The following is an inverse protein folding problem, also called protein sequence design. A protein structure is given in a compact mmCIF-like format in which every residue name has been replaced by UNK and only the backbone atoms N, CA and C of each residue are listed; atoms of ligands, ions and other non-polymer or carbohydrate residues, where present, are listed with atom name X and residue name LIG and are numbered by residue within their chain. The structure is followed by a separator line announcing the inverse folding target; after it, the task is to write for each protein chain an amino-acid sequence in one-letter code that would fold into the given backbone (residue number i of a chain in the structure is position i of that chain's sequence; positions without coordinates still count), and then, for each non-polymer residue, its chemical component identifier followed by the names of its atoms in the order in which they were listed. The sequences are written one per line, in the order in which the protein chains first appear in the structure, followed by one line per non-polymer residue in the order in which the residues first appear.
data_IF_606030180745
#
_entry.id   IF_606030180745
#
_cell.length_a   1.000
_cell.length_b   1.000
_cell.length_c   1.000
_cell.angle_alpha   90.00
_cell.angle_beta   90.00
_cell.angle_gamma   90.00
#
_symmetry.space_group_name_H-M   'P 1'
#
loop_
_entity.id
_entity.type
_entity.pdbx_description
1 polymer ?
#
# COMPACT_ATOMS: atom_id res chain seq x y z
N UNK A 1 20.93 36.66 -29.09
CA UNK A 1 20.75 36.08 -27.84
C UNK A 1 20.09 35.04 -27.50
N UNK A 2 19.64 33.70 -27.86
CA UNK A 2 18.46 33.09 -27.53
C UNK A 2 18.70 32.52 -26.52
N UNK A 3 18.59 32.80 -24.85
CA UNK A 3 18.23 32.38 -23.60
C UNK A 3 17.82 30.91 -23.96
N UNK A 4 18.62 29.81 -24.13
CA UNK A 4 18.15 28.46 -24.13
C UNK A 4 17.94 28.57 -22.28
N UNK A 5 16.49 28.91 -22.14
CA UNK A 5 15.50 28.54 -21.19
C UNK A 5 16.26 27.41 -20.55
N UNK A 6 17.01 27.13 -19.83
CA UNK A 6 17.51 25.39 -19.05
C UNK A 6 16.45 25.41 -17.95
N UNK A 7 15.88 24.66 -18.30
CA UNK A 7 14.71 24.31 -17.01
C UNK A 7 15.60 23.73 -16.55
N UNK A 8 15.63 23.84 -14.34
CA UNK A 8 16.10 23.43 -13.89
C UNK A 8 15.61 21.71 -13.55
N UNK A 9 16.51 20.75 -13.68
CA UNK A 9 16.07 19.46 -12.86
C UNK A 9 15.78 19.49 -11.64
N UNK A 10 14.65 18.92 -10.98
CA UNK A 10 14.87 18.95 -9.43
C UNK A 10 14.03 17.51 -9.67
N UNK A 11 14.25 17.39 -8.19
CA UNK A 11 13.77 16.24 -7.68
C UNK A 11 12.13 15.77 -7.70
N UNK A 12 11.68 14.93 -8.06
CA UNK A 12 10.24 14.75 -8.34
C UNK A 12 9.93 14.20 -6.87
N UNK A 13 8.90 15.30 -6.27
CA UNK A 13 8.01 15.13 -5.26
C UNK A 13 7.34 14.05 -5.60
N UNK A 14 6.21 13.71 -6.13
CA UNK A 14 5.54 12.84 -6.34
C UNK A 14 6.08 11.39 -6.58
N UNK A 15 7.35 11.06 -6.94
CA UNK A 15 8.38 10.02 -6.71
C UNK A 15 8.50 9.82 -5.38
N UNK A 16 8.78 10.87 -4.79
CA UNK A 16 9.54 10.65 -3.07
C UNK A 16 7.91 10.27 -2.34
N UNK A 17 6.81 11.09 -2.98
CA UNK A 17 5.93 10.50 -1.63
C UNK A 17 5.37 9.22 -2.22
N UNK A 18 5.40 8.34 -3.13
CA UNK A 18 5.36 7.38 -3.60
C UNK A 18 6.68 6.40 -2.99
N UNK A 19 7.23 6.71 -3.02
CA UNK A 19 8.84 5.63 -1.98
C UNK A 19 8.22 5.97 -0.57
N UNK A 20 8.03 6.84 0.19
CA UNK A 20 7.58 6.92 1.86
C UNK A 20 6.03 6.15 1.79
N UNK A 21 5.49 6.17 0.80
CA UNK A 21 3.71 5.27 1.03
C UNK A 21 4.53 3.53 0.48
N UNK A 22 4.96 3.22 0.24
CA UNK A 22 5.53 2.08 -0.55
C UNK A 22 5.62 0.79 0.52
N UNK A 23 6.33 1.61 1.81
CA UNK A 23 6.77 0.26 3.00
C UNK A 23 5.72 0.50 3.68
N UNK A 24 4.72 1.54 3.67
CA UNK A 24 3.30 1.26 4.32
C UNK A 24 2.12 0.49 3.66
N UNK A 25 2.42 0.48 2.77
CA UNK A 25 1.25 -0.38 1.88
C UNK A 25 1.73 -1.52 2.08
N UNK A 26 3.16 -2.19 1.50
CA UNK A 26 3.48 -3.38 2.21
C UNK A 26 3.27 -4.50 3.61
N UNK A 27 3.11 -3.17 4.41
CA UNK A 27 3.31 -3.59 5.48
C UNK A 27 1.34 -3.68 6.34
N UNK A 28 1.03 -3.47 5.63
CA UNK A 28 -0.69 -3.23 5.76
C UNK A 28 -1.19 -4.39 5.24
N UNK A 29 -0.18 -4.54 3.94
CA UNK A 29 -1.11 -6.00 3.28
C UNK A 29 -0.48 -7.13 4.21
N UNK A 30 0.70 -7.18 4.46
CA UNK A 30 1.09 -8.30 5.51
C UNK A 30 0.37 -8.50 6.51
N UNK A 31 -0.21 -7.17 7.22
CA UNK A 31 -0.31 -7.52 8.35
C UNK A 31 -1.65 -7.80 8.56
N UNK A 32 -2.52 -7.79 6.89
CA UNK A 32 -4.06 -8.38 6.97
C UNK A 32 -3.82 -10.15 7.00
N UNK A 33 -2.84 -10.47 6.24
CA UNK A 33 -2.76 -11.44 5.48
C UNK A 33 -2.26 -12.50 6.93
N UNK A 34 -1.41 -11.80 7.50
CA UNK A 34 -0.76 -12.35 8.91
C UNK A 34 -2.20 -11.99 10.01
N UNK A 35 -2.58 -11.54 10.10
CA UNK A 35 -3.87 -11.90 10.94
C UNK A 35 -5.35 -13.18 10.71
N UNK A 36 -5.26 -13.16 9.29
CA UNK A 36 -6.52 -13.92 8.75
C UNK A 36 -5.74 -15.46 8.83
N UNK A 37 -4.21 -15.66 8.37
CA UNK A 37 -3.69 -16.83 8.73
C UNK A 37 -3.87 -17.33 10.13
N UNK A 38 -3.31 -16.61 11.41
CA UNK A 38 -3.35 -16.66 12.09
C UNK A 38 -4.65 -17.47 12.82
N UNK A 39 -5.79 -16.89 12.46
CA UNK A 39 -7.14 -17.06 12.55
C UNK A 39 -7.70 -18.80 12.26
N UNK A 40 -7.07 -18.93 10.44
CA UNK A 40 -7.47 -20.10 10.01
C UNK A 40 -6.21 -21.19 10.99
N UNK A 41 -5.13 -20.77 11.47
CA UNK A 41 -4.02 -21.74 11.73
C UNK A 41 -5.16 -22.07 12.96
N UNK A 42 -5.76 -21.39 13.71
CA UNK A 42 -6.07 -21.67 14.95
C UNK A 42 -7.53 -22.65 15.01
N UNK A 43 -8.35 -21.97 13.61
CA UNK A 43 -9.25 -22.91 13.59
C UNK A 43 -9.03 -24.39 12.90
N UNK A 44 -7.58 -24.61 12.69
CA UNK A 44 -6.97 -26.00 11.83
C UNK A 44 -6.45 -27.12 13.30
N UNK A 45 -6.09 -26.20 14.13
CA UNK A 45 -5.68 -26.71 15.75
C UNK A 45 -7.00 -26.80 16.88
N UNK A 46 -8.24 -26.85 16.02
CA UNK A 46 -9.31 -27.30 16.94
C UNK A 46 -9.65 -26.21 17.69
N UNK A 47 -9.39 -24.91 17.69
CA UNK A 47 -9.33 -24.08 18.71
C UNK A 47 -11.28 -23.42 18.81
N UNK A 48 -12.12 -24.14 17.46
CA UNK A 48 -13.57 -24.15 17.78
C UNK A 48 -14.12 -25.03 16.94
N UNK A 49 -14.61 -26.31 17.37
CA UNK A 49 -14.97 -27.28 16.52
C UNK A 49 -16.72 -27.50 16.11
N UNK A 50 -17.01 -27.14 15.62
CA UNK A 50 -18.86 -27.12 15.18
C UNK A 50 -18.99 -26.96 13.90
N UNK A 51 -20.17 -27.49 13.53
CA UNK A 51 -20.67 -27.14 12.07
C UNK A 51 -20.68 -25.46 11.61
N UNK A 52 -20.88 -24.82 12.27
CA UNK A 52 -20.74 -23.02 12.49
C UNK A 52 -19.43 -23.11 12.03
N UNK A 53 -18.35 -23.61 12.81
CA UNK A 53 -16.75 -23.46 13.14
C UNK A 53 -16.02 -23.74 11.26
N UNK A 54 -17.20 -25.32 10.62
CA UNK A 54 -16.92 -25.54 9.41
C UNK A 54 -17.07 -24.13 8.15
N UNK A 55 -18.62 -23.75 8.16
CA UNK A 55 -18.63 -22.60 7.47
C UNK A 55 -18.02 -21.56 7.70
N UNK A 56 -17.77 -20.81 8.79
CA UNK A 56 -16.64 -19.97 9.32
C UNK A 56 -15.55 -19.71 8.33
N UNK A 57 -15.05 -21.11 8.59
CA UNK A 57 -13.65 -21.49 8.37
C UNK A 57 -13.78 -21.78 6.59
N UNK A 58 -14.61 -21.38 6.34
CA UNK A 58 -14.65 -21.65 4.35
C UNK A 58 -14.73 -19.93 3.99
N UNK A 59 -15.59 -19.64 4.50
CA UNK A 59 -16.04 -17.94 4.29
C UNK A 59 -14.72 -16.99 4.91
N UNK A 60 -13.97 -18.00 5.36
CA UNK A 60 -12.82 -17.04 5.92
C UNK A 60 -11.12 -17.04 4.91
N UNK A 61 -11.43 -18.31 4.36
CA UNK A 61 -11.01 -18.86 3.93
C UNK A 61 -10.76 -18.23 2.16
N UNK A 62 -12.18 -17.84 1.80
CA UNK A 62 -12.45 -16.94 0.11
C UNK A 62 -12.42 -15.64 0.68
N UNK A 63 -12.37 -15.34 2.10
CA UNK A 63 -12.09 -13.61 2.77
C UNK A 63 -10.68 -13.42 2.11
N UNK A 64 -9.63 -14.25 3.17
CA UNK A 64 -8.47 -14.16 2.79
C UNK A 64 -7.26 -14.37 1.23
N UNK A 65 -8.59 -15.18 0.70
CA UNK A 65 -7.82 -15.13 -0.74
C UNK A 65 -8.12 -14.07 -1.31
N UNK A 66 -9.69 -13.48 -1.04
CA UNK A 66 -10.00 -11.97 -2.18
C UNK A 66 -8.95 -11.11 -1.27
N UNK A 67 -8.71 -10.83 -0.11
CA UNK A 67 -7.93 -9.40 0.56
C UNK A 67 -6.74 -9.62 0.13
N UNK A 68 -6.21 -10.80 0.28
CA UNK A 68 -4.67 -11.17 -0.48
C UNK A 68 -4.04 -10.49 -1.62
N UNK A 69 -5.29 -11.02 -2.69
CA UNK A 69 -5.10 -10.59 -4.63
C UNK A 69 -5.57 -8.94 -3.96
N UNK A 70 -6.75 -8.48 -3.19
CA UNK A 70 -6.74 -7.22 -3.47
C UNK A 70 -5.73 -6.23 -2.89
N UNK A 71 -4.73 -6.49 -1.79
CA UNK A 71 -3.00 -6.47 -1.42
C UNK A 71 -2.59 -6.47 -2.09
N UNK A 72 -2.09 -7.42 -3.09
CA UNK A 72 -0.96 -7.74 -4.17
C UNK A 72 -1.43 -6.53 -5.13
N UNK A 73 -2.76 -6.16 -5.74
CA UNK A 73 -3.23 -5.42 -6.62
C UNK A 73 -3.06 -4.06 -6.51
N UNK A 74 -3.06 -3.68 -4.89
CA UNK A 74 -2.67 -2.71 -4.31
C UNK A 74 -0.85 -2.29 -4.63
N UNK A 75 -0.20 -3.19 -4.23
CA UNK A 75 1.12 -2.86 -3.87
C UNK A 75 1.72 -2.77 -5.17
N UNK A 76 1.25 -3.81 -6.03
CA UNK A 76 1.62 -3.45 -7.78
C UNK A 76 1.02 -2.49 -8.45
N UNK A 77 0.57 -1.89 -8.20
CA UNK A 77 -0.26 -0.68 -8.51
C UNK A 77 0.33 0.66 -8.19
N UNK A 78 0.70 0.70 -6.81
CA UNK A 78 1.57 1.69 -6.24
C UNK A 78 3.24 1.68 -7.02
N UNK A 79 3.92 0.02 -6.75
CA UNK A 79 4.96 -0.07 -7.34
C UNK A 79 5.22 0.39 -8.60
N UNK A 80 4.41 0.34 -9.56
CA UNK A 80 4.27 0.13 -10.99
C UNK A 80 3.97 1.56 -11.41
N UNK A 81 3.34 2.67 -10.40
CA UNK A 81 3.03 4.10 -10.25
C UNK A 81 4.60 4.26 -10.08
N UNK A 82 5.38 4.09 -8.98
CA UNK A 82 6.82 4.28 -8.70
C UNK A 82 7.81 4.29 -9.71
N UNK A 83 7.55 3.47 -10.12
CA UNK A 83 8.72 2.41 -11.60
C UNK A 83 8.98 3.15 -12.87
N UNK A 84 7.75 3.86 -12.95
CA UNK A 84 7.08 4.80 -14.46
C UNK A 84 7.36 5.98 -13.97
N UNK A 85 7.84 6.42 -12.68
CA UNK A 85 7.82 8.16 -12.65
C UNK A 85 9.82 8.28 -12.82
N UNK A 86 9.85 9.50 -13.89
CA UNK A 86 11.11 9.96 -13.37
C UNK A 86 11.67 10.54 -12.04
N UNK A 87 13.27 10.13 -12.38
CA UNK A 87 13.81 10.65 -10.80
C UNK A 87 13.60 12.21 -10.47
N UNK A 88 14.31 13.07 -11.68
CA UNK A 88 13.87 14.53 -11.87
C UNK A 88 12.70 14.76 -12.94
N UNK A 89 12.29 15.79 -12.44
CA UNK A 89 11.35 16.60 -13.65
C UNK A 89 11.96 18.39 -13.45
N UNK A 90 11.37 19.10 -14.48
CA UNK A 90 11.33 20.57 -14.53
C UNK A 90 10.94 20.95 -13.27
N UNK A 91 11.27 21.95 -12.89
CA UNK A 91 11.42 23.11 -11.85
C UNK A 91 9.89 23.72 -12.21
N UNK A 92 9.08 23.44 -13.21
CA UNK A 92 8.32 23.82 -13.62
C UNK A 92 6.69 23.06 -13.54
N UNK A 93 7.32 21.82 -13.56
CA UNK A 93 6.33 20.89 -13.63
C UNK A 93 5.31 20.53 -12.51
N UNK A 94 3.72 19.76 -12.55
CA UNK A 94 3.57 19.82 -11.35
C UNK A 94 3.77 19.07 -10.24
N UNK A 95 4.59 18.18 -10.79
CA UNK A 95 5.46 17.02 -9.66
C UNK A 95 6.49 17.55 -9.39
N UNK A 96 6.65 18.39 -9.48
CA UNK A 96 8.02 18.56 -8.60
C UNK A 96 7.52 19.70 -7.03
N UNK A 97 6.04 20.25 -7.68
CA UNK A 97 5.92 20.85 -6.14
C UNK A 97 4.46 19.73 -5.70
N UNK A 98 4.71 18.74 -5.78
CA UNK A 98 3.85 17.53 -5.62
C UNK A 98 3.89 17.54 -3.73
N UNK A 99 2.29 18.17 -3.51
CA UNK A 99 2.15 18.25 -2.06
C UNK A 99 1.42 17.25 -1.14
N UNK A 100 1.47 16.20 -0.76
CA UNK A 100 0.02 15.45 -0.15
C UNK A 100 -1.01 16.62 0.60
N UNK A 101 -2.12 16.91 -0.10
CA UNK A 101 -3.00 18.08 0.31
C UNK A 101 -3.78 16.77 1.01
N UNK A 102 -4.19 17.20 2.08
CA UNK A 102 -4.77 16.14 3.16
C UNK A 102 -4.20 15.72 4.08
N UNK A 103 -4.18 16.58 5.22
CA UNK A 103 -3.72 15.25 6.62
C UNK A 103 -4.07 13.95 6.86
N UNK A 104 -3.13 13.10 6.51
CA UNK A 104 -3.36 11.90 7.04
C UNK A 104 -2.74 11.96 8.54
N UNK A 105 -3.63 11.42 8.95
CA UNK A 105 -3.55 11.39 10.97
C UNK A 105 -1.67 10.32 10.64
N UNK A 106 -1.16 11.49 11.00
CA UNK A 106 0.35 10.32 11.83
C UNK A 106 0.16 9.58 12.60
N UNK A 107 0.16 8.20 12.25
CA UNK A 107 0.35 7.03 13.43
C UNK A 107 0.07 7.38 14.83
N UNK A 108 -0.77 7.48 14.93
CA UNK A 108 -1.13 8.39 16.40
C UNK A 108 -2.47 7.60 16.84
N UNK A 109 -2.46 6.19 17.20
CA UNK A 109 -3.76 5.34 18.44
C UNK A 109 -4.62 4.58 17.22
N UNK A 110 -4.42 4.04 16.72
CA UNK A 110 -5.15 2.76 16.71
C UNK A 110 -5.82 2.45 17.72
N UNK A 111 -6.95 2.98 18.47
CA UNK A 111 -7.36 1.87 19.71
C UNK A 111 -7.90 0.38 19.41
N UNK A 112 -7.27 -0.18 20.14
CA UNK A 112 -7.38 -1.75 19.92
C UNK A 112 -9.03 -2.13 20.15
#
# INVERSE_FOLDING_TARGET
MSGDDETELVDNAYKLALSDVLPRVREQVRNIDGALEAVVTALENEAWVSTTADVFDEELRDHKRNSSEAGDDCEDAFQTAHDNEPDEVPDDHPKARWSVGGSYPSSGNIPY
#
